data_IF_456747121587
#
_entry.id   IF_456747121587
#
_cell.length_a   1.000
_cell.length_b   1.000
_cell.length_c   1.000
_cell.angle_alpha   90.00
_cell.angle_beta   90.00
_cell.angle_gamma   90.00
#
_symmetry.space_group_name_H-M   'P 1'
#
loop_
_entity.id
_entity.type
_entity.pdbx_description
1 polymer ?
#
# COMPACT_ATOMS: atom_id res chain seq x y z
N UNK A 1 28.88 25.51 5.68
CA UNK A 1 27.42 24.75 4.84
C UNK A 1 26.62 24.53 6.46
N UNK A 2 25.29 24.30 5.96
CA UNK A 2 24.22 24.33 6.81
C UNK A 2 24.58 22.59 7.31
N UNK A 3 23.83 22.05 9.12
CA UNK A 3 23.91 21.20 9.49
C UNK A 3 22.74 20.79 8.72
N UNK A 4 22.44 19.33 7.86
CA UNK A 4 21.78 18.73 7.44
C UNK A 4 20.57 18.41 8.37
N UNK A 5 20.46 18.27 10.00
CA UNK A 5 19.62 18.54 11.01
C UNK A 5 18.57 19.55 10.61
N UNK A 6 19.33 20.90 10.11
CA UNK A 6 18.32 22.01 10.59
C UNK A 6 17.96 22.32 9.80
N UNK A 7 18.38 21.87 8.01
CA UNK A 7 17.90 21.39 6.74
C UNK A 7 16.46 21.01 6.75
N UNK A 8 16.60 19.44 7.51
CA UNK A 8 15.65 18.74 7.90
C UNK A 8 14.61 18.85 8.55
N UNK A 9 14.83 19.89 9.47
CA UNK A 9 13.73 20.16 10.49
C UNK A 9 13.49 21.52 9.82
N UNK A 10 13.49 22.32 9.15
CA UNK A 10 13.24 23.24 7.89
C UNK A 10 11.75 22.65 7.21
N UNK A 11 12.62 21.42 6.68
CA UNK A 11 11.58 20.99 5.59
C UNK A 11 10.37 20.24 6.44
N UNK A 12 10.92 19.51 7.56
CA UNK A 12 9.37 19.29 8.45
C UNK A 12 8.64 20.38 8.68
N UNK A 13 9.06 22.09 9.20
CA UNK A 13 8.09 22.81 9.31
C UNK A 13 7.27 23.57 8.08
N UNK A 14 7.87 23.25 6.53
CA UNK A 14 7.87 23.81 5.66
C UNK A 14 6.58 23.43 5.49
N UNK A 15 6.42 21.72 4.90
CA UNK A 15 5.75 20.53 5.03
C UNK A 15 4.40 20.78 5.13
N UNK A 16 4.54 21.58 6.63
CA UNK A 16 3.37 21.85 7.84
C UNK A 16 2.59 22.86 7.72
N UNK A 17 2.65 23.54 6.40
CA UNK A 17 1.62 24.78 6.56
C UNK A 17 0.11 24.25 6.18
N UNK A 18 -0.65 24.31 7.33
CA UNK A 18 -1.97 24.34 7.61
C UNK A 18 -2.09 23.21 9.28
N UNK A 19 -0.86 22.77 9.56
CA UNK A 19 -1.22 21.87 10.99
C UNK A 19 -0.16 22.09 11.98
N UNK A 20 -0.29 22.09 13.21
CA UNK A 20 0.40 22.44 14.10
C UNK A 20 1.03 21.08 15.28
N UNK A 21 -0.04 20.28 14.95
CA UNK A 21 -0.07 18.84 15.81
C UNK A 21 1.51 17.73 15.24
N UNK A 22 2.24 17.39 15.33
CA UNK A 22 2.58 16.13 15.14
C UNK A 22 1.84 14.92 14.98
N UNK A 23 1.47 14.05 13.73
CA UNK A 23 0.33 13.77 13.57
C UNK A 23 1.29 12.27 12.82
N UNK A 24 2.41 12.14 13.22
CA UNK A 24 3.35 10.91 13.53
C UNK A 24 3.11 9.93 14.01
N UNK A 25 2.40 10.23 15.54
CA UNK A 25 1.85 9.44 16.19
C UNK A 25 0.50 9.02 16.04
N UNK A 26 0.02 9.71 15.17
CA UNK A 26 -1.36 9.09 15.19
C UNK A 26 -1.87 8.28 13.78
N UNK A 27 -0.46 7.83 13.54
CA UNK A 27 -1.32 6.54 12.51
C UNK A 27 -2.29 5.71 12.77
N UNK A 28 -3.16 5.99 11.79
CA UNK A 28 -4.60 5.28 11.62
C UNK A 28 -4.75 4.60 10.04
N UNK A 29 -5.31 4.00 9.96
CA UNK A 29 -5.75 2.60 8.93
C UNK A 29 -5.91 3.85 7.73
N UNK A 30 -7.10 5.41 7.71
CA UNK A 30 -7.35 6.02 6.82
C UNK A 30 -6.42 7.22 6.88
N UNK A 31 -5.30 7.01 7.45
CA UNK A 31 -4.31 8.01 6.83
C UNK A 31 -3.07 8.23 6.03
N UNK A 32 -3.09 7.05 5.45
CA UNK A 32 -2.00 6.41 4.46
C UNK A 32 -1.83 6.98 3.23
N UNK A 33 -2.32 7.76 2.35
CA UNK A 33 -2.40 8.42 1.29
C UNK A 33 -2.14 10.02 1.31
N UNK A 34 -2.31 11.02 2.31
CA UNK A 34 -1.94 12.05 3.10
C UNK A 34 -0.54 11.65 3.14
N UNK A 35 -0.26 11.04 4.42
CA UNK A 35 1.10 10.53 4.59
C UNK A 35 1.77 10.15 3.55
N UNK A 36 2.05 9.82 2.55
CA UNK A 36 2.78 9.22 1.63
C UNK A 36 2.99 11.06 0.60
N UNK A 37 2.07 11.54 0.33
CA UNK A 37 2.35 12.96 -0.51
C UNK A 37 2.73 13.76 -0.02
N UNK A 38 2.89 13.79 2.02
CA UNK A 38 3.60 14.42 2.54
C UNK A 38 5.20 14.15 2.82
N UNK A 39 5.10 12.72 2.88
CA UNK A 39 6.60 12.08 2.24
C UNK A 39 7.32 12.86 1.39
N UNK A 40 6.44 12.81 -0.01
CA UNK A 40 7.04 12.88 -0.88
C UNK A 40 7.09 14.30 -1.37
N UNK A 41 6.60 15.41 -0.49
CA UNK A 41 6.81 16.92 -0.40
C UNK A 41 7.98 17.00 0.11
N UNK A 42 8.04 16.10 1.67
CA UNK A 42 9.85 16.71 2.09
C UNK A 42 10.95 16.07 1.11
N UNK A 43 10.32 15.26 0.51
CA UNK A 43 11.88 14.73 -0.51
C UNK A 43 12.05 15.48 -1.57
N UNK A 44 11.57 16.46 -2.01
CA UNK A 44 10.98 17.22 -2.99
C UNK A 44 11.75 18.56 -2.12
N UNK A 45 11.52 19.20 -0.97
CA UNK A 45 11.98 19.98 -0.25
C UNK A 45 13.30 20.16 0.46
N UNK A 46 13.60 18.94 0.40
CA UNK A 46 15.10 18.03 0.61
C UNK A 46 15.78 18.30 -0.42
N UNK A 47 15.41 18.11 -1.85
CA UNK A 47 16.22 17.99 -3.16
C UNK A 47 16.70 19.63 -3.14
N UNK A 48 15.66 20.50 -3.28
CA UNK A 48 15.77 21.34 -3.44
C UNK A 48 16.48 21.85 -2.89
N UNK A 49 16.70 21.59 -1.32
CA UNK A 49 17.92 21.95 -0.86
C UNK A 49 19.32 21.45 -1.14
N UNK A 50 19.62 20.76 -2.17
CA UNK A 50 20.80 19.97 -2.25
C UNK A 50 21.01 18.80 -1.79
N UNK A 51 20.32 18.18 -0.89
CA UNK A 51 20.20 17.00 -0.25
C UNK A 51 19.63 16.39 -1.02
N UNK A 52 20.58 15.20 -1.25
CA UNK A 52 20.47 13.65 -1.76
C UNK A 52 20.45 12.77 -1.26
N UNK A 53 19.57 12.10 -1.03
CA UNK A 53 19.16 10.41 -0.32
C UNK A 53 19.77 9.50 -1.19
N UNK A 54 20.81 9.04 -0.51
CA UNK A 54 21.38 7.72 -0.99
C UNK A 54 21.10 6.23 -0.17
N UNK A 55 21.29 5.18 -0.73
CA UNK A 55 20.82 3.80 -0.09
C UNK A 55 22.55 4.03 0.11
N UNK A 56 22.88 3.64 1.74
CA UNK A 56 24.49 3.56 2.13
C UNK A 56 24.17 1.53 2.37
N UNK A 57 25.10 0.84 1.76
CA UNK A 57 24.78 -0.65 2.30
C UNK A 57 24.67 -1.87 1.63
N UNK A 58 24.35 -2.52 1.89
CA UNK A 58 23.09 -3.56 1.15
C UNK A 58 22.09 -3.55 2.28
N UNK A 59 20.75 -3.42 1.33
CA UNK A 59 19.32 -3.63 2.27
C UNK A 59 19.67 -4.77 2.64
N UNK A 60 19.03 -4.41 3.91
CA UNK A 60 19.18 -5.20 5.27
C UNK A 60 17.64 -6.06 4.32
N UNK A 61 17.23 -7.33 3.95
CA UNK A 61 16.87 -8.08 3.27
C UNK A 61 15.43 -8.22 4.33
N UNK A 62 14.28 -7.38 4.53
CA UNK A 62 13.37 -7.17 4.90
C UNK A 62 12.59 -9.07 4.81
N UNK A 63 12.57 -9.37 5.72
CA UNK A 63 12.12 -10.77 5.46
C UNK A 63 11.00 -11.09 4.63
N UNK A 64 11.32 -11.91 3.80
CA UNK A 64 9.96 -11.83 2.42
C UNK A 64 8.45 -11.81 3.15
N UNK A 65 7.97 -10.72 2.37
CA UNK A 65 6.68 -10.91 3.16
C UNK A 65 5.90 -12.39 2.78
N UNK A 66 5.27 -11.74 3.96
CA UNK A 66 4.52 -13.38 4.24
C UNK A 66 3.53 -13.84 3.51
N UNK A 67 3.00 -14.60 2.84
CA UNK A 67 1.92 -14.88 1.60
C UNK A 67 0.59 -14.09 1.56
N UNK A 68 0.06 -14.68 3.52
CA UNK A 68 -0.98 -13.94 4.01
C UNK A 68 -0.36 -12.52 4.58
N UNK A 69 -0.99 -11.17 3.86
CA UNK A 69 -0.27 -9.66 3.86
C UNK A 69 -1.50 -8.61 4.77
N UNK A 70 -2.81 -9.69 4.84
CA UNK A 70 -3.79 -9.23 5.48
C UNK A 70 -4.94 -10.18 5.82
N UNK A 71 -5.53 -10.01 7.00
CA UNK A 71 -6.49 -11.09 7.86
C UNK A 71 -7.17 -10.30 9.00
N UNK A 72 -8.35 -9.86 8.79
CA UNK A 72 -9.13 -9.68 9.61
C UNK A 72 -10.62 -9.98 9.89
N UNK A 73 -10.72 -9.61 11.14
CA UNK A 73 -12.32 -10.48 11.63
C UNK A 73 -13.71 -9.91 10.77
N UNK A 74 -14.46 -10.43 10.40
CA UNK A 74 -15.47 -9.93 9.31
C UNK A 74 -17.00 -9.43 10.52
N UNK A 75 -16.70 -8.22 10.26
CA UNK A 75 -17.82 -7.82 11.27
C UNK A 75 -18.98 -8.20 11.29
N UNK A 76 -19.63 -8.85 12.87
CA UNK A 76 -21.10 -9.38 13.04
C UNK A 76 -21.14 -10.87 12.53
N UNK A 77 -19.70 -11.60 12.41
CA UNK A 77 -19.59 -13.22 11.78
C UNK A 77 -18.47 -13.72 12.66
N UNK A 78 -18.67 -14.89 12.90
CA UNK A 78 -17.69 -15.53 13.58
C UNK A 78 -16.60 -16.05 12.67
N UNK A 79 -16.22 -15.11 11.59
CA UNK A 79 -15.44 -15.34 10.77
C UNK A 79 -14.18 -14.62 10.24
N UNK A 80 -13.45 -14.83 9.65
CA UNK A 80 -12.07 -14.20 9.45
C UNK A 80 -12.15 -13.60 7.83
N UNK A 81 -11.81 -12.81 7.00
CA UNK A 81 -11.02 -12.70 6.05
C UNK A 81 -9.73 -12.33 5.75
N UNK A 82 -9.25 -13.02 4.77
CA UNK A 82 -7.89 -13.47 4.73
C UNK A 82 -7.68 -12.80 3.00
N UNK A 83 -6.38 -12.20 3.11
CA UNK A 83 -5.90 -11.71 1.37
C UNK A 83 -4.10 -12.04 1.74
N UNK A 84 -4.24 -12.55 0.23
CA UNK A 84 -2.91 -13.36 0.32
C UNK A 84 -2.21 -12.98 -1.00
N UNK A 85 -1.15 -13.39 -1.28
CA UNK A 85 -0.31 -13.37 -2.77
C UNK A 85 -0.28 -14.86 -2.78
N UNK A 86 -0.92 -15.32 -3.92
CA UNK A 86 -1.03 -16.67 -4.73
C UNK A 86 -0.63 -16.74 -6.07
N UNK A 87 -0.38 -17.89 -6.92
CA UNK A 87 0.52 -18.16 -7.98
C UNK A 87 -0.24 -17.07 -8.93
N UNK A 88 -1.53 -17.20 -8.67
CA UNK A 88 -2.67 -16.53 -10.03
C UNK A 88 -2.72 -14.66 -9.43
N UNK A 89 -2.09 -14.21 -8.70
CA UNK A 89 -2.67 -12.56 -8.19
C UNK A 89 -2.66 -12.79 -6.69
N UNK A 90 -3.86 -11.55 -6.51
CA UNK A 90 -4.57 -12.03 -5.09
C UNK A 90 -5.56 -13.02 -4.63
N UNK A 91 -5.63 -13.29 -3.96
CA UNK A 91 -6.60 -14.29 -3.62
C UNK A 91 -6.67 -14.17 -2.11
N UNK A 92 -8.72 -13.87 -2.18
CA UNK A 92 -8.77 -13.42 -1.22
C UNK A 92 -10.32 -14.59 -1.09
N UNK A 93 -10.06 -14.91 0.49
CA UNK A 93 -10.62 -16.04 1.26
C UNK A 93 -11.37 -15.51 3.11
N UNK A 94 -12.16 -16.64 2.54
CA UNK A 94 -13.38 -16.08 3.63
C UNK A 94 -12.82 -17.49 4.63
N UNK A 95 -12.26 -17.58 5.81
CA UNK A 95 -12.34 -18.62 6.79
C UNK A 95 -13.21 -18.67 8.25
N UNK A 96 -13.69 -19.53 7.70
CA UNK A 96 -15.45 -19.69 8.81
C UNK A 96 -15.28 -21.17 9.50
N UNK A 97 -15.27 -21.31 11.05
CA UNK A 97 -15.51 -22.62 11.34
C UNK A 97 -14.05 -23.50 11.44
N UNK A 98 -12.79 -22.78 11.12
CA UNK A 98 -11.77 -23.49 10.58
C UNK A 98 -11.62 -24.45 8.84
N UNK A 99 -12.71 -24.03 8.27
CA UNK A 99 -12.82 -23.87 6.84
C UNK A 99 -12.58 -22.88 5.91
N UNK A 100 -11.70 -22.59 5.37
CA UNK A 100 -11.53 -21.75 4.04
C UNK A 100 -11.89 -21.95 2.59
N UNK A 101 -12.33 -20.66 2.10
CA UNK A 101 -12.97 -20.65 1.11
C UNK A 101 -12.65 -19.67 0.15
N UNK A 102 -11.80 -19.74 -0.79
CA UNK A 102 -11.64 -18.70 -1.81
C UNK A 102 -12.82 -17.78 -2.67
N UNK A 103 -12.63 -16.43 -2.14
CA UNK A 103 -13.86 -16.03 -2.52
C UNK A 103 -13.74 -15.18 -4.36
N UNK A 104 -12.46 -14.62 -4.16
CA UNK A 104 -11.94 -14.11 -5.48
C UNK A 104 -10.56 -13.96 -5.86
N UNK A 105 -10.48 -14.30 -6.69
CA UNK A 105 -9.14 -14.62 -7.57
C UNK A 105 -8.49 -13.66 -8.28
N UNK A 106 -7.83 -12.35 -7.90
CA UNK A 106 -7.83 -11.59 -9.74
C UNK A 106 -5.67 -11.26 -9.36
N UNK A 107 -5.78 -10.66 -10.84
CA UNK A 107 -4.69 -9.94 -11.13
C UNK A 107 -4.65 -8.45 -10.81
N UNK A 108 -2.99 -8.04 -10.39
CA UNK A 108 -2.76 -6.39 -9.72
C UNK A 108 -3.19 -5.83 -10.73
N UNK A 109 -3.02 -6.47 -12.53
CA UNK A 109 -3.51 -5.54 -13.45
C UNK A 109 -4.44 -5.44 -13.75
N UNK A 110 -5.79 -5.97 -13.24
CA UNK A 110 -7.22 -6.06 -13.17
C UNK A 110 -7.20 -5.13 -12.64
N UNK A 111 -7.18 -5.40 -10.92
CA UNK A 111 -7.08 -4.32 -9.85
C UNK A 111 -6.82 -2.80 -10.23
N UNK A 112 -5.82 -2.55 -10.89
CA UNK A 112 -5.18 -1.25 -11.87
C UNK A 112 -6.61 -0.85 -12.78
N UNK A 113 -6.58 -1.70 -13.35
CA UNK A 113 -7.88 -1.06 -14.79
C UNK A 113 -9.21 -0.93 -14.07
N UNK A 114 -9.68 -1.39 -12.93
CA UNK A 114 -10.94 -1.14 -11.81
C UNK A 114 -10.55 0.00 -11.87
N UNK A 115 -9.26 0.72 -10.45
CA UNK A 115 -9.16 1.44 -10.45
C UNK A 115 -9.33 3.08 -10.93
N UNK A 116 -8.56 2.56 -12.28
CA UNK A 116 -8.50 3.63 -13.16
C UNK A 116 -10.18 4.53 -13.83
N UNK A 117 -10.54 2.94 -14.24
CA UNK A 117 -12.03 3.36 -14.25
C UNK A 117 -13.08 3.97 -13.29
N UNK A 118 -12.51 3.83 -12.12
CA UNK A 118 -13.32 4.62 -11.05
C UNK A 118 -12.60 6.23 -11.03
N UNK A 119 -11.64 6.56 -11.36
CA UNK A 119 -11.24 7.79 -11.79
C UNK A 119 -11.39 8.13 -13.01
N UNK A 120 -11.79 7.79 -13.70
CA UNK A 120 -12.60 8.26 -14.72
C UNK A 120 -13.91 8.26 -14.52
N UNK A 121 -14.31 7.83 -13.47
CA UNK A 121 -15.59 8.43 -13.62
C UNK A 121 -16.88 6.95 -13.87
N UNK A 122 -16.60 6.38 -14.46
CA UNK A 122 -17.35 5.12 -15.26
C UNK A 122 -18.52 4.56 -13.98
N UNK A 123 -19.44 4.95 -14.15
CA UNK A 123 -21.19 4.69 -13.39
C UNK A 123 -20.84 3.42 -13.10
N UNK A 124 -21.03 2.27 -14.35
CA UNK A 124 -21.40 0.81 -14.29
C UNK A 124 -19.87 0.49 -13.30
N UNK A 125 -18.87 1.02 -12.73
CA UNK A 125 -17.83 0.07 -12.13
C UNK A 125 -18.49 -0.50 -10.72
N UNK A 126 -19.79 -0.11 -10.08
CA UNK A 126 -19.99 -0.45 -8.62
C UNK A 126 -20.75 -1.88 -9.21
N UNK A 127 -21.47 -1.91 -10.49
CA UNK A 127 -22.09 -3.18 -10.56
C UNK A 127 -20.96 -4.48 -10.61
N UNK A 128 -19.73 -4.18 -10.93
CA UNK A 128 -18.69 -5.49 -11.13
C UNK A 128 -18.61 -6.15 -9.70
N UNK A 129 -18.50 -7.05 -9.97
CA UNK A 129 -18.16 -7.92 -8.39
C UNK A 129 -17.07 -7.96 -7.54
N UNK A 130 -17.28 -7.61 -6.11
CA UNK A 130 -16.44 -7.51 -5.44
C UNK A 130 -15.07 -6.35 -6.20
N UNK A 131 -15.79 -5.69 -6.85
CA UNK A 131 -14.83 -4.17 -7.21
C UNK A 131 -13.78 -3.40 -6.15
N UNK A 132 -14.67 -3.16 -5.14
CA UNK A 132 -13.84 -2.60 -3.68
C UNK A 132 -13.29 -3.38 -3.28
N UNK A 133 -13.63 -5.28 -2.65
CA UNK A 133 -12.69 -5.72 -2.26
C UNK A 133 -11.22 -5.99 -3.35
N UNK A 134 -11.66 -6.04 -4.57
CA UNK A 134 -10.60 -6.64 -5.79
C UNK A 134 -9.60 -5.01 -5.47
N UNK A 135 -9.93 -3.67 -5.86
CA UNK A 135 -9.22 -2.78 -5.28
C UNK A 135 -8.46 -2.72 -3.73
N UNK A 136 -9.33 -2.89 -2.88
CA UNK A 136 -8.58 -2.38 -1.36
C UNK A 136 -7.56 -3.25 -0.83
N UNK A 137 -8.05 -5.00 -1.41
CA UNK A 137 -6.90 -6.45 -1.58
C UNK A 137 -5.45 -5.80 -2.42
N UNK A 138 -5.92 -5.47 -3.39
CA UNK A 138 -4.65 -4.45 -4.08
C UNK A 138 -3.69 -3.34 -3.24
N UNK A 139 -4.27 -2.45 -3.17
CA UNK A 139 -4.08 -1.91 -2.25
C UNK A 139 -3.28 -2.06 -1.07
N UNK A 140 -3.58 -2.83 0.08
CA UNK A 140 -3.05 -3.62 0.96
C UNK A 140 -1.61 -4.03 0.63
N UNK A 141 -1.79 -4.83 -0.31
CA UNK A 141 -1.06 -5.69 -0.94
C UNK A 141 0.81 -4.99 -1.78
N UNK A 142 0.26 -2.95 -2.26
CA UNK A 142 1.16 -2.42 -2.20
C UNK A 142 1.81 -1.73 -0.85
N UNK A 143 1.01 -1.43 0.11
CA UNK A 143 1.14 -1.23 1.22
C UNK A 143 2.28 -1.57 2.02
N UNK A 144 1.90 -3.46 2.18
CA UNK A 144 2.96 -4.39 2.51
C UNK A 144 4.06 -4.50 1.70
N UNK A 145 4.31 -4.20 0.36
CA UNK A 145 5.28 -4.86 -0.37
C UNK A 145 4.51 -6.64 -0.88
N UNK A 146 3.60 -7.02 -0.73
CA UNK A 146 2.92 -8.49 -1.33
C UNK A 146 3.18 -8.12 -2.76
N UNK A 147 2.59 -7.12 -2.82
CA UNK A 147 2.32 -7.02 -4.66
C UNK A 147 3.68 -7.82 -5.79
N UNK A 148 4.77 -7.54 -4.91
CA UNK A 148 5.91 -8.19 -5.93
C UNK A 148 5.36 -9.55 -5.73
N UNK A 149 5.22 -10.68 -4.84
CA UNK A 149 5.21 -11.28 -4.95
C UNK A 149 3.73 -12.29 -6.18
N UNK A 150 2.66 -11.16 -5.77
CA UNK A 150 0.96 -11.18 -6.46
C UNK A 150 1.41 -10.94 -8.34
N UNK A 151 2.98 -10.70 -8.51
CA UNK A 151 3.12 -10.59 -9.83
C UNK A 151 3.66 -11.22 -10.37
N UNK A 152 2.80 -12.01 -11.63
CA UNK A 152 3.40 -13.20 -12.22
C UNK A 152 4.83 -13.36 -12.25
N UNK A 153 5.57 -14.13 -12.10
CA UNK A 153 7.11 -14.39 -12.61
C UNK A 153 7.47 -13.43 -13.92
N UNK A 154 8.27 -12.04 -13.36
CA UNK A 154 9.09 -11.87 -15.16
C UNK A 154 10.11 -13.39 -14.78
N UNK A 155 9.77 -13.90 -15.70
CA UNK A 155 10.64 -15.11 -15.94
C UNK A 155 11.59 -14.55 -17.01
N UNK A 156 12.94 -14.33 -16.15
CA UNK A 156 14.35 -14.10 -16.71
C UNK A 156 14.43 -13.38 -18.21
N UNK A 157 14.41 -12.55 -18.04
CA UNK A 157 15.11 -11.41 -19.11
C UNK A 157 16.35 -11.30 -18.51
N UNK A 158 17.70 -12.62 -18.77
CA UNK A 158 18.56 -12.74 -19.00
C UNK A 158 19.23 -11.78 -20.25
#
# INVERSE_FOLDING_TARGET
MREIRDILAECIRLERLGLIHPLWSEWFEAGREPVRMRADHILRLLSDRGVTIVQTGEPQSTTRPEPVFWRWKINGQNAERIARAGANGIEVAKLDAGTETTQLTFGLAEAHDLANRGLCGDRELMKEAGVITKISAALEAYRVGAAILAAPEIRDAQ
#
